data_IF_205502383614
#
_entry.id   IF_205502383614
#
_cell.length_a   1.000
_cell.length_b   1.000
_cell.length_c   1.000
_cell.angle_alpha   90.00
_cell.angle_beta   90.00
_cell.angle_gamma   90.00
#
_symmetry.space_group_name_H-M   'P 1'
#
loop_
_entity.id
_entity.type
_entity.pdbx_description
1 polymer ?
#
# COMPACT_ATOMS: atom_id res chain seq x y z
N UNK A 1 -2.05 66.25 25.70
CA UNK A 1 -2.31 66.07 24.30
C UNK A 1 -1.43 65.58 23.10
N UNK A 2 -2.12 64.56 22.92
CA UNK A 2 -2.36 64.24 21.59
C UNK A 2 -1.04 64.58 20.66
N UNK A 3 -0.69 63.70 19.41
CA UNK A 3 -1.23 62.77 18.71
C UNK A 3 -0.23 61.42 17.91
N UNK A 4 -0.97 60.36 17.97
CA UNK A 4 -0.58 59.38 17.03
C UNK A 4 0.00 59.64 15.90
N UNK A 5 0.97 59.02 14.97
CA UNK A 5 1.45 59.10 13.81
C UNK A 5 1.64 57.94 13.46
N UNK A 6 0.20 57.03 12.69
CA UNK A 6 1.21 55.88 11.86
C UNK A 6 1.56 56.00 10.83
N UNK A 7 2.42 55.36 10.88
CA UNK A 7 3.48 54.74 9.28
C UNK A 7 3.27 53.22 8.98
N UNK A 8 1.91 53.66 7.99
CA UNK A 8 1.62 52.25 7.76
C UNK A 8 3.01 51.84 6.07
N UNK A 9 4.16 51.34 6.20
CA UNK A 9 4.52 50.67 5.38
C UNK A 9 3.86 49.71 4.49
N UNK A 10 3.32 49.75 3.15
CA UNK A 10 2.44 48.97 2.40
C UNK A 10 3.59 47.77 1.69
N UNK A 11 3.49 46.81 2.43
CA UNK A 11 4.57 45.57 0.82
C UNK A 11 3.91 45.53 0.03
N UNK A 12 4.10 45.41 -1.01
CA UNK A 12 3.11 45.15 -2.52
C UNK A 12 4.04 44.14 -3.35
N UNK A 13 3.72 42.91 -2.66
CA UNK A 13 4.16 41.55 -3.01
C UNK A 13 3.77 41.24 -4.39
N UNK A 14 3.77 41.22 -5.44
CA UNK A 14 3.96 40.77 -6.95
C UNK A 14 4.25 39.68 -7.34
N UNK A 15 2.53 39.28 -6.92
CA UNK A 15 2.86 37.79 -7.50
C UNK A 15 3.09 37.67 -9.15
N UNK A 16 3.86 36.60 -9.56
CA UNK A 16 4.68 36.28 -10.79
C UNK A 16 3.99 35.14 -11.05
N UNK A 17 3.03 35.65 -12.33
CA UNK A 17 2.22 34.65 -13.00
C UNK A 17 2.51 33.45 -13.77
N UNK A 18 2.87 32.93 -13.00
CA UNK A 18 3.27 31.68 -13.74
C UNK A 18 2.45 31.16 -14.82
N UNK A 19 2.81 31.06 -16.50
CA UNK A 19 1.89 30.56 -17.40
C UNK A 19 1.54 29.22 -17.51
N UNK A 20 0.54 28.64 -17.26
CA UNK A 20 -0.26 27.45 -17.38
C UNK A 20 -0.34 27.49 -18.97
N UNK A 21 0.75 26.65 -19.62
CA UNK A 21 0.50 26.17 -20.91
C UNK A 21 -0.32 24.88 -21.25
N UNK A 22 -1.22 25.30 -22.12
CA UNK A 22 -2.76 24.46 -22.04
C UNK A 22 -2.66 23.38 -23.47
N UNK A 23 -1.88 22.74 -23.37
CA UNK A 23 -1.80 21.58 -24.33
C UNK A 23 -3.40 20.93 -25.13
N UNK A 24 -3.08 21.68 -26.01
CA UNK A 24 -4.63 21.28 -26.88
C UNK A 24 -4.25 20.20 -27.81
N UNK A 25 -4.90 19.23 -27.44
CA UNK A 25 -5.08 17.70 -28.33
C UNK A 25 -6.30 17.87 -28.47
N UNK A 26 -6.61 17.78 -29.73
CA UNK A 26 -7.55 17.68 -30.72
C UNK A 26 -8.54 16.63 -30.42
N UNK A 27 -9.93 16.45 -29.72
CA UNK A 27 -10.67 15.19 -30.16
C UNK A 27 -11.29 15.69 -31.30
N UNK A 28 -11.07 14.67 -32.24
CA UNK A 28 -11.91 14.10 -33.24
C UNK A 28 -12.76 13.30 -33.13
N UNK A 29 -14.12 13.80 -32.80
CA UNK A 29 -14.92 13.11 -32.44
C UNK A 29 -15.55 12.73 -33.80
N UNK A 30 -15.85 11.21 -33.82
CA UNK A 30 -16.63 10.23 -34.64
C UNK A 30 -17.56 9.37 -33.82
N UNK A 31 -18.83 9.42 -33.37
CA UNK A 31 -19.76 8.79 -33.25
C UNK A 31 -20.09 7.74 -34.11
N UNK A 32 -19.84 6.29 -33.70
CA UNK A 32 -20.74 4.85 -33.83
C UNK A 32 -21.00 4.35 -32.97
N UNK A 33 -22.08 4.31 -31.80
CA UNK A 33 -23.00 3.59 -31.55
C UNK A 33 -23.00 2.08 -32.10
N UNK A 34 -22.56 1.70 -30.93
CA UNK A 34 -22.16 -0.18 -31.20
C UNK A 34 -22.42 -0.53 -29.42
N UNK A 35 -23.17 -1.24 -28.98
CA UNK A 35 -23.54 -2.04 -27.97
C UNK A 35 -22.47 -3.64 -27.89
N UNK A 36 -21.83 -3.55 -26.96
CA UNK A 36 -21.05 -5.19 -26.99
C UNK A 36 -20.13 -5.30 -25.02
N UNK A 37 -20.71 -6.09 -24.73
CA UNK A 37 -19.59 -6.66 -23.35
C UNK A 37 -18.86 -7.15 -23.62
N UNK A 38 -18.00 -6.62 -22.31
CA UNK A 38 -16.30 -7.60 -22.39
C UNK A 38 -15.30 -6.64 -23.18
N UNK A 39 -14.73 -5.95 -22.79
CA UNK A 39 -12.70 -6.59 -22.71
C UNK A 39 -11.68 -5.65 -21.84
N UNK A 40 -11.04 -6.45 -20.88
CA UNK A 40 -10.35 -6.09 -20.32
C UNK A 40 -8.66 -5.65 -21.61
N UNK A 41 -8.63 -4.70 -21.47
CA UNK A 41 -7.50 -4.73 -22.63
C UNK A 41 -6.37 -3.84 -21.26
N UNK A 42 -5.22 -4.32 -20.96
CA UNK A 42 -4.02 -4.23 -20.93
C UNK A 42 -3.47 -3.04 -21.35
N UNK A 43 -2.53 -2.90 -20.57
CA UNK A 43 -1.80 -1.92 -20.18
C UNK A 43 -0.24 -2.62 -19.49
N UNK A 44 0.77 -3.35 -19.84
CA UNK A 44 2.42 -3.40 -19.36
C UNK A 44 2.12 -5.46 -18.89
N UNK A 45 2.29 -5.79 -20.23
CA UNK A 45 3.51 -7.34 -20.14
C UNK A 45 4.70 -6.60 -19.91
N UNK A 46 4.90 -6.01 -18.66
CA UNK A 46 6.13 -6.91 -18.09
C UNK A 46 6.40 -8.57 -17.81
N UNK A 47 7.07 -9.22 -18.47
CA UNK A 47 6.87 -10.60 -18.37
C UNK A 47 6.78 -11.02 -16.57
N UNK A 48 5.66 -10.87 -16.39
CA UNK A 48 4.66 -11.92 -15.50
C UNK A 48 5.53 -12.58 -14.91
N UNK A 49 7.10 -13.32 -14.40
CA UNK A 49 7.54 -14.67 -14.11
C UNK A 49 6.44 -15.29 -13.13
N UNK A 50 5.46 -16.33 -13.84
CA UNK A 50 4.50 -17.22 -13.23
C UNK A 50 5.00 -17.94 -12.37
N UNK A 51 6.17 -17.71 -11.75
CA UNK A 51 6.97 -18.88 -10.93
C UNK A 51 6.32 -17.76 -9.74
N UNK A 52 5.60 -18.91 -8.68
CA UNK A 52 5.55 -18.18 -7.15
C UNK A 52 6.89 -17.96 -6.41
N UNK A 53 6.45 -16.59 -5.87
CA UNK A 53 7.72 -16.39 -5.35
C UNK A 53 7.25 -16.53 -3.44
N UNK A 54 8.42 -16.37 -2.84
CA UNK A 54 8.55 -16.83 -1.77
C UNK A 54 7.39 -15.71 -0.66
N UNK A 55 7.59 -14.64 -0.92
CA UNK A 55 6.68 -13.51 -0.61
C UNK A 55 5.78 -13.87 -0.99
N UNK A 56 5.19 -14.70 -1.97
CA UNK A 56 3.54 -14.72 -2.77
C UNK A 56 2.88 -15.86 -1.41
N UNK A 57 4.07 -16.65 -0.93
CA UNK A 57 3.28 -17.65 0.08
C UNK A 57 3.07 -17.57 1.72
N UNK A 58 4.35 -16.36 1.88
CA UNK A 58 4.34 -15.47 3.12
C UNK A 58 2.54 -14.47 3.07
N UNK A 59 2.73 -14.02 2.12
CA UNK A 59 1.57 -13.01 1.71
C UNK A 59 0.15 -13.88 2.12
N UNK A 60 0.23 -15.29 1.49
CA UNK A 60 -1.03 -15.88 1.24
C UNK A 60 -0.84 -16.79 2.85
N UNK A 61 0.00 -17.26 4.15
CA UNK A 61 0.32 -17.29 5.35
C UNK A 61 -0.30 -16.17 6.04
N UNK A 62 0.07 -14.67 5.79
CA UNK A 62 -0.73 -13.97 6.55
C UNK A 62 -2.40 -13.81 6.31
N UNK A 63 -2.42 -13.89 4.96
CA UNK A 63 -3.99 -13.53 4.75
C UNK A 63 -4.74 -14.65 5.13
N UNK A 64 -4.23 -15.44 5.24
CA UNK A 64 -4.91 -16.72 6.19
C UNK A 64 -5.52 -16.89 7.38
N UNK A 65 -4.21 -15.56 8.16
CA UNK A 65 -4.51 -15.88 9.79
C UNK A 65 -5.96 -15.29 10.00
N UNK A 66 -6.64 -16.18 11.20
CA UNK A 66 -7.58 -15.40 11.70
C UNK A 66 -7.65 -14.22 12.12
N UNK A 67 -6.44 -13.37 12.67
CA UNK A 67 -6.40 -11.49 13.06
C UNK A 67 -6.53 -11.02 12.29
N UNK A 68 -5.96 -11.62 10.81
CA UNK A 68 -5.87 -10.67 9.66
C UNK A 68 -7.48 -10.50 8.99
N UNK A 69 -7.94 -11.63 8.53
CA UNK A 69 -8.72 -11.76 7.91
C UNK A 69 -10.14 -11.23 8.82
N UNK A 70 -10.10 -11.11 10.32
CA UNK A 70 -10.91 -10.17 11.00
C UNK A 70 -10.77 -8.92 11.20
N UNK A 71 -9.37 -8.11 11.02
CA UNK A 71 -9.39 -6.80 10.78
C UNK A 71 -9.19 -6.14 9.90
N UNK A 72 -9.53 -7.07 8.96
CA UNK A 72 -9.50 -6.60 7.10
C UNK A 72 -11.60 -6.84 6.16
N UNK A 73 -12.36 -7.38 7.95
CA UNK A 73 -13.49 -7.56 6.93
C UNK A 73 -14.56 -6.05 7.09
N UNK A 74 -14.60 -5.76 6.00
CA UNK A 74 -15.44 -4.66 5.98
C UNK A 74 -14.68 -3.30 5.81
N UNK A 75 -12.71 -3.35 6.11
CA UNK A 75 -12.10 -2.67 5.89
C UNK A 75 -12.14 -1.93 5.18
N UNK A 76 -12.15 -2.31 4.00
CA UNK A 76 -12.33 -1.34 2.18
C UNK A 76 -13.35 -0.32 2.30
N UNK A 77 -14.32 -1.17 2.36
CA UNK A 77 -16.07 -0.38 2.35
C UNK A 77 -15.95 1.00 3.60
N UNK A 78 -15.03 0.41 4.65
CA UNK A 78 -14.73 1.60 5.40
C UNK A 78 -14.02 2.97 5.55
N UNK A 79 -12.99 2.35 4.76
CA UNK A 79 -11.76 3.10 4.20
C UNK A 79 -12.12 3.96 2.79
N UNK A 80 -13.05 3.50 2.26
CA UNK A 80 -13.50 4.01 1.05
C UNK A 80 -14.61 5.10 1.62
N UNK A 81 -15.73 4.47 2.56
CA UNK A 81 -16.32 5.44 2.92
C UNK A 81 -15.74 7.10 3.66
N UNK A 82 -14.66 6.78 4.04
CA UNK A 82 -14.42 7.85 4.73
C UNK A 82 -13.13 8.79 4.29
N UNK A 83 -13.27 8.46 2.73
CA UNK A 83 -11.97 9.46 1.76
C UNK A 83 -10.70 8.35 1.39
N UNK A 84 -10.73 7.27 1.56
CA UNK A 84 -9.61 6.57 1.16
C UNK A 84 -9.90 6.01 0.03
N UNK A 85 -8.80 5.64 -0.63
CA UNK A 85 -8.70 4.47 -1.78
C UNK A 85 -8.09 3.51 -1.93
N UNK A 86 -7.91 2.54 -0.92
CA UNK A 86 -7.36 1.57 -0.52
C UNK A 86 -7.11 1.28 0.74
N UNK A 87 -7.33 -0.27 0.71
CA UNK A 87 -6.11 -0.87 1.63
C UNK A 87 -5.03 -1.86 0.96
N UNK A 88 -3.91 -2.13 1.62
CA UNK A 88 -2.75 -2.66 0.70
C UNK A 88 -1.58 -3.05 2.37
N UNK A 89 -0.94 -4.23 1.36
CA UNK A 89 0.12 -4.72 2.35
C UNK A 89 1.58 -4.05 1.91
N UNK A 90 2.23 -3.67 2.56
CA UNK A 90 3.75 -3.21 2.49
C UNK A 90 4.72 -4.05 2.74
N UNK A 91 5.98 -4.37 2.16
CA UNK A 91 6.66 -5.57 2.42
C UNK A 91 8.01 -4.42 3.28
N UNK A 92 8.10 -4.29 4.24
CA UNK A 92 8.88 -3.60 5.24
C UNK A 92 10.36 -4.24 5.13
N UNK A 93 10.19 -5.34 5.12
CA UNK A 93 11.49 -6.13 5.24
C UNK A 93 11.39 -7.69 4.58
N UNK A 94 12.63 -7.95 3.75
CA UNK A 94 12.44 -9.62 3.17
C UNK A 94 14.56 -10.09 3.30
N UNK A 95 14.43 -11.01 3.51
CA UNK A 95 15.59 -11.90 3.19
C UNK A 95 15.93 -11.71 1.79
N UNK A 96 15.57 -11.22 0.83
CA UNK A 96 15.41 -10.93 -0.56
C UNK A 96 14.66 -9.77 -1.07
N UNK A 97 15.19 -8.70 -0.11
CA UNK A 97 14.57 -7.08 -0.24
C UNK A 97 14.34 -7.10 -2.12
N UNK A 98 15.29 -7.35 -3.15
CA UNK A 98 15.63 -6.56 -4.82
C UNK A 98 14.24 -7.19 -5.35
N UNK A 99 14.43 -8.81 -4.82
CA UNK A 99 13.58 -9.79 -5.63
C UNK A 99 12.21 -9.15 -4.95
N UNK A 100 12.04 -9.80 -3.87
CA UNK A 100 10.41 -9.33 -3.19
C UNK A 100 10.10 -8.16 -3.17
N UNK A 101 10.62 -7.17 -3.85
CA UNK A 101 10.37 -5.41 -3.57
C UNK A 101 10.00 -5.32 -2.52
N UNK A 102 11.05 -5.39 -1.30
CA UNK A 102 10.92 -4.91 0.28
C UNK A 102 11.28 -3.74 0.28
N UNK A 103 11.68 -3.37 1.47
CA UNK A 103 11.74 -1.68 1.52
C UNK A 103 12.95 -1.62 2.02
N UNK A 104 13.62 -2.92 2.79
CA UNK A 104 14.89 -3.10 3.22
C UNK A 104 15.25 -4.74 3.66
N UNK A 105 16.62 -5.16 4.03
CA UNK A 105 16.59 -6.36 3.92
C UNK A 105 16.04 -6.60 5.48
N UNK A 106 15.89 -7.58 6.11
CA UNK A 106 15.41 -8.45 7.24
C UNK A 106 15.81 -10.09 7.00
N UNK A 107 16.14 -10.88 8.14
CA UNK A 107 16.01 -12.26 8.16
C UNK A 107 14.67 -12.55 8.03
N UNK A 108 13.90 -11.82 8.41
CA UNK A 108 12.40 -12.07 8.88
C UNK A 108 11.57 -11.31 7.45
N UNK A 109 10.31 -11.87 7.27
CA UNK A 109 9.67 -10.96 6.32
C UNK A 109 8.93 -9.75 7.27
N UNK A 110 8.79 -9.07 6.73
CA UNK A 110 8.00 -7.88 7.86
C UNK A 110 7.44 -7.41 6.83
N UNK A 111 5.55 -7.17 7.52
CA UNK A 111 4.92 -6.81 6.46
C UNK A 111 3.85 -6.13 7.12
N UNK A 112 3.09 -4.66 6.43
CA UNK A 112 2.30 -3.45 7.05
C UNK A 112 1.23 -3.82 6.28
N UNK A 113 0.22 -3.75 7.36
CA UNK A 113 -1.21 -3.62 6.73
C UNK A 113 -1.18 -1.89 6.75
N UNK A 114 -1.76 -1.63 6.01
CA UNK A 114 -2.14 0.03 5.64
C UNK A 114 -3.30 0.53 4.77
N UNK A 115 -3.93 1.75 5.19
CA UNK A 115 -5.07 2.22 4.71
C UNK A 115 -4.28 3.05 3.75
N UNK A 116 -4.88 3.32 2.42
CA UNK A 116 -4.79 4.17 1.31
C UNK A 116 -5.21 5.70 1.38
N UNK A 117 -5.28 6.90 1.53
CA UNK A 117 -5.85 8.26 1.50
C UNK A 117 -4.96 8.61 0.30
N UNK A 118 -5.33 9.92 -0.31
CA UNK A 118 -5.11 11.12 -1.21
C UNK A 118 -3.49 11.45 -0.21
N UNK A 119 -3.29 11.75 0.73
CA UNK A 119 -2.73 12.80 1.51
C UNK A 119 -1.34 11.74 2.59
N UNK A 120 -1.93 10.46 2.57
CA UNK A 120 -1.34 10.07 3.39
C UNK A 120 -1.74 8.52 3.52
N UNK A 121 -0.71 7.93 3.98
CA UNK A 121 -0.78 6.34 4.24
C UNK A 121 -0.74 5.08 5.75
N UNK A 122 -1.50 5.33 6.78
CA UNK A 122 -1.05 5.21 8.06
C UNK A 122 -1.15 3.79 7.94
N UNK A 123 -0.27 2.92 8.80
CA UNK A 123 0.27 1.87 8.96
C UNK A 123 -1.46 1.35 10.54
N UNK A 124 -2.01 0.45 10.17
CA UNK A 124 -2.47 -0.13 11.05
C UNK A 124 -2.36 -1.10 11.62
N UNK A 125 -1.76 -2.11 11.15
CA UNK A 125 -1.28 -3.10 11.62
C UNK A 125 -0.20 -3.77 11.01
N UNK A 126 0.62 -4.53 12.45
CA UNK A 126 2.20 -5.09 11.20
C UNK A 126 2.71 -6.38 11.81
N UNK A 127 3.11 -7.52 10.98
CA UNK A 127 3.30 -8.79 10.78
C UNK A 127 4.52 -8.90 10.91
N UNK A 128 5.12 -10.06 11.47
CA UNK A 128 6.51 -10.82 11.07
C UNK A 128 6.37 -12.14 10.85
N UNK A 129 6.99 -13.24 9.63
CA UNK A 129 7.25 -14.13 9.53
C UNK A 129 8.33 -14.74 9.85
N UNK A 130 8.74 -15.25 10.85
CA UNK A 130 9.63 -15.37 11.42
C UNK A 130 10.02 -17.15 10.39
N UNK A 131 11.11 -17.14 9.43
CA UNK A 131 11.34 -18.35 8.82
C UNK A 131 11.92 -19.56 9.33
N UNK A 132 12.52 -18.88 10.71
CA UNK A 132 13.45 -20.27 11.68
C UNK A 132 12.69 -20.85 12.14
N UNK A 133 11.36 -19.92 12.82
CA UNK A 133 10.30 -20.70 13.56
C UNK A 133 9.04 -21.60 12.54
N UNK A 134 9.11 -20.87 11.73
CA UNK A 134 7.88 -21.17 10.95
C UNK A 134 6.87 -20.67 12.29
N UNK A 135 6.95 -19.64 12.24
CA UNK A 135 6.02 -18.17 13.25
C UNK A 135 5.41 -17.25 12.62
N UNK A 136 4.25 -17.05 12.61
CA UNK A 136 3.49 -15.78 12.51
C UNK A 136 3.33 -14.83 13.56
N UNK A 137 3.77 -13.84 13.66
CA UNK A 137 3.97 -12.77 14.82
C UNK A 137 2.90 -11.33 14.23
N UNK A 138 2.13 -11.01 15.28
CA UNK A 138 1.42 -9.76 15.15
C UNK A 138 2.55 -9.03 16.25
N UNK A 139 2.79 -7.78 15.84
CA UNK A 139 3.03 -6.29 16.45
C UNK A 139 2.18 -6.00 17.87
N UNK A 140 2.35 -5.66 18.71
CA UNK A 140 1.50 -5.20 19.85
C UNK A 140 2.20 -3.63 20.36
N UNK A 141 1.46 -2.58 19.99
CA UNK A 141 2.23 -1.28 20.04
C UNK A 141 2.30 -1.15 21.47
N UNK A 142 1.27 -1.30 22.22
CA UNK A 142 0.98 -1.22 23.59
C UNK A 142 1.99 -1.45 24.10
N UNK A 143 2.83 -2.94 23.98
CA UNK A 143 3.60 -3.62 25.00
C UNK A 143 5.33 -3.81 24.51
N UNK A 144 5.38 -3.00 23.27
CA UNK A 144 6.21 -3.08 22.04
C UNK A 144 6.58 -4.42 22.14
N UNK A 145 5.95 -5.60 21.55
CA UNK A 145 6.60 -6.76 21.58
C UNK A 145 5.98 -7.74 20.36
N UNK A 146 6.52 -9.10 20.04
CA UNK A 146 6.07 -9.54 19.08
C UNK A 146 4.75 -10.65 19.83
N UNK A 147 3.73 -11.05 19.07
CA UNK A 147 2.83 -11.64 19.81
C UNK A 147 2.34 -12.75 18.69
N UNK A 148 2.92 -13.82 19.24
CA UNK A 148 2.40 -15.25 17.80
C UNK A 148 1.01 -15.04 17.89
N UNK A 149 0.48 -15.17 16.42
CA UNK A 149 -0.64 -15.58 16.15
C UNK A 149 -1.17 -17.06 15.18
N UNK A 150 -2.00 -17.34 15.03
CA UNK A 150 -2.31 -18.82 14.31
C UNK A 150 -2.41 -18.46 12.71
N UNK A 151 -2.02 -19.51 12.42
CA UNK A 151 -2.82 -19.34 10.89
C UNK A 151 -2.54 -20.82 10.11
N UNK A 152 -3.11 -21.13 8.78
CA UNK A 152 -2.99 -22.17 8.22
C UNK A 152 -2.02 -22.78 8.24
N UNK A 153 -1.17 -23.44 8.65
CA UNK A 153 -0.29 -24.28 8.58
C UNK A 153 0.39 -25.45 7.83
N UNK A 154 -0.50 -25.72 6.57
CA UNK A 154 -0.20 -26.54 5.52
C UNK A 154 0.37 -25.74 4.75
N UNK A 155 0.03 -23.97 4.89
CA UNK A 155 1.21 -23.29 3.51
C UNK A 155 2.87 -23.46 4.38
N UNK A 156 2.73 -24.03 5.21
CA UNK A 156 4.45 -24.21 5.67
C UNK A 156 5.37 -25.28 4.58
N UNK A 157 4.48 -26.06 4.13
CA UNK A 157 4.81 -27.20 2.63
C UNK A 157 4.77 -26.57 1.68
N UNK A 158 3.85 -25.37 1.21
CA UNK A 158 4.42 -24.54 0.31
C UNK A 158 4.99 -23.84 0.35
N UNK A 159 5.58 -23.27 1.57
CA UNK A 159 7.10 -22.32 1.58
C UNK A 159 8.17 -22.66 1.79
N UNK A 160 8.23 -24.18 2.51
CA UNK A 160 9.47 -25.16 2.44
C UNK A 160 9.70 -24.93 0.51
N UNK A 161 8.22 -25.86 0.03
CA UNK A 161 8.85 -26.22 -1.44
C UNK A 161 9.35 -25.09 -2.27
N UNK A 162 8.60 -23.99 -2.15
CA UNK A 162 9.18 -22.66 -3.22
C UNK A 162 10.52 -22.27 -2.45
N UNK A 163 10.74 -21.70 -1.05
CA UNK A 163 12.04 -21.45 -0.62
C UNK A 163 13.30 -22.00 0.08
N UNK A 164 13.22 -22.96 -0.19
CA UNK A 164 14.29 -24.03 -0.17
C UNK A 164 14.77 -24.89 -1.01
#
# INVERSE_FOLDING_TARGET
>A
MKKNLLLLSLIMIIFSCHKTEVIKIAIKTNNKKTTTKDTIDQAQKDKVDDTVNCIDVVIEILTTAPSYVEDTKGLYEAVVKNGGTSIGITIEGSPNPERDKALDYSKNYVLSLHETYPDRMPTIARYTFDPSKNELYEYNTAEDSLMPITFNKDLLLKYHKTCK
#
